data_IF_970362278596
#
_entry.id   IF_970362278596
#
_cell.length_a   1.000
_cell.length_b   1.000
_cell.length_c   1.000
_cell.angle_alpha   90.00
_cell.angle_beta   90.00
_cell.angle_gamma   90.00
#
_symmetry.space_group_name_H-M   'P 1'
#
loop_
_entity.id
_entity.type
_entity.pdbx_description
1 polymer ?
2 polymer ?
3 water ?
#
# COMPACT_ATOMS: atom_id res chain seq x y z
N UNK A 1 -0.21 -6.76 12.61
CA UNK A 1 -0.34 -5.32 13.03
C UNK A 1 1.02 -4.65 13.19
N UNK A 2 1.00 -3.32 13.17
CA UNK A 2 2.20 -2.48 13.17
C UNK A 2 2.10 -1.31 14.14
N UNK A 3 3.12 -1.21 14.99
CA UNK A 3 3.33 -0.03 15.83
C UNK A 3 4.59 0.70 15.33
N UNK A 4 4.43 1.99 15.05
CA UNK A 4 5.49 2.77 14.40
C UNK A 4 6.09 3.81 15.34
N UNK A 5 7.42 3.81 15.42
CA UNK A 5 8.14 4.75 16.26
C UNK A 5 9.13 5.57 15.43
N UNK A 6 8.90 6.88 15.33
CA UNK A 6 9.82 7.76 14.63
C UNK A 6 11.02 8.06 15.51
N UNK A 7 12.02 8.72 14.91
CA UNK A 7 13.23 9.12 15.62
C UNK A 7 14.14 9.87 14.66
N UNK A 8 14.97 10.76 15.21
CA UNK A 8 15.96 11.47 14.43
C UNK A 8 15.63 12.93 14.21
N UNK A 9 14.44 13.36 14.60
CA UNK A 9 14.06 14.75 14.47
C UNK A 9 14.96 15.66 15.30
N UNK A 10 14.82 16.97 15.10
CA UNK A 10 15.59 17.93 15.88
C UNK A 10 15.77 19.26 15.17
N UNK A 11 16.73 20.04 15.65
CA UNK A 11 17.06 21.34 15.05
C UNK A 11 18.03 21.16 13.91
N UNK A 12 17.93 22.00 12.90
CA UNK A 12 18.79 21.92 11.73
C UNK A 12 18.79 23.26 11.00
N UNK A 13 19.96 23.65 10.50
CA UNK A 13 20.11 24.92 9.79
C UNK A 13 19.52 24.85 8.39
N UNK A 14 19.09 25.99 7.86
CA UNK A 14 18.59 26.06 6.49
C UNK A 14 19.69 25.59 5.54
N UNK A 15 19.28 24.88 4.49
CA UNK A 15 20.22 24.27 3.57
C UNK A 15 20.74 22.93 4.08
N UNK A 16 20.47 22.62 5.35
CA UNK A 16 21.02 21.43 5.99
C UNK A 16 20.39 20.12 5.57
N UNK A 17 20.88 19.04 6.18
CA UNK A 17 20.40 17.69 5.90
C UNK A 17 20.09 16.97 7.21
N UNK A 18 19.10 16.07 7.14
CA UNK A 18 18.66 15.32 8.30
C UNK A 18 17.99 14.04 7.85
N UNK A 19 18.34 12.94 8.53
CA UNK A 19 17.79 11.62 8.24
C UNK A 19 16.87 11.15 9.38
N UNK A 20 15.59 10.98 9.05
CA UNK A 20 14.62 10.42 10.00
C UNK A 20 14.57 8.90 9.88
N UNK A 21 14.34 8.23 11.00
CA UNK A 21 14.18 6.78 11.05
C UNK A 21 12.78 6.43 11.57
N UNK A 22 12.30 5.24 11.24
CA UNK A 22 11.01 4.77 11.76
C UNK A 22 11.03 3.26 11.94
N UNK A 23 10.96 2.83 13.19
CA UNK A 23 10.95 1.41 13.53
C UNK A 23 9.52 0.86 13.52
N UNK A 24 9.31 -0.21 12.75
CA UNK A 24 7.99 -0.83 12.67
C UNK A 24 7.97 -2.21 13.33
N UNK A 25 7.23 -2.33 14.42
CA UNK A 25 7.02 -3.61 15.07
C UNK A 25 6.04 -4.46 14.26
N UNK A 26 5.94 -5.74 14.60
CA UNK A 26 5.08 -6.66 13.88
C UNK A 26 5.89 -7.58 12.98
N UNK A 27 5.22 -8.54 12.34
CA UNK A 27 5.89 -9.57 11.55
C UNK A 27 5.19 -9.75 10.20
N UNK A 28 4.57 -8.69 9.72
CA UNK A 28 3.87 -8.70 8.43
C UNK A 28 4.31 -7.51 7.59
N UNK A 29 5.53 -7.04 7.86
CA UNK A 29 6.07 -5.84 7.24
C UNK A 29 5.96 -5.88 5.72
N UNK A 30 6.16 -7.06 5.14
CA UNK A 30 6.18 -7.21 3.69
C UNK A 30 4.81 -7.00 3.03
N UNK A 31 3.77 -6.85 3.83
CA UNK A 31 2.42 -6.57 3.31
C UNK A 31 2.14 -5.07 3.26
N UNK A 32 3.07 -4.28 3.78
CA UNK A 32 2.82 -2.85 3.98
C UNK A 32 3.70 -1.96 3.13
N UNK A 33 3.05 -1.03 2.44
CA UNK A 33 3.72 0.10 1.86
C UNK A 33 3.97 1.05 3.02
N UNK A 34 5.15 1.66 3.02
CA UNK A 34 5.49 2.62 4.06
C UNK A 34 5.52 4.03 3.49
N UNK A 35 5.24 5.01 4.34
CA UNK A 35 5.12 6.38 3.89
C UNK A 35 5.55 7.38 4.95
N UNK A 36 5.97 8.56 4.48
CA UNK A 36 6.26 9.68 5.35
C UNK A 36 5.30 10.80 5.03
N UNK A 37 4.73 11.38 6.09
CA UNK A 37 3.86 12.54 5.96
C UNK A 37 4.39 13.60 6.87
N UNK A 38 3.92 14.83 6.70
CA UNK A 38 4.29 15.89 7.62
C UNK A 38 3.15 16.87 7.82
N UNK A 39 3.15 17.53 8.97
CA UNK A 39 2.13 18.52 9.29
C UNK A 39 2.77 19.74 9.93
N UNK A 40 2.62 20.87 9.27
CA UNK A 40 3.18 22.12 9.75
C UNK A 40 2.16 22.79 10.67
N UNK A 41 2.58 23.82 11.41
CA UNK A 41 1.64 24.54 12.28
C UNK A 41 0.55 25.24 11.48
N UNK A 42 -0.70 25.01 11.87
CA UNK A 42 -1.83 25.68 11.27
C UNK A 42 -2.16 25.17 9.88
N UNK A 43 -1.70 23.96 9.57
CA UNK A 43 -1.87 23.40 8.22
C UNK A 43 -2.18 21.92 8.29
N UNK A 44 -2.82 21.42 7.24
CA UNK A 44 -3.26 20.04 7.20
C UNK A 44 -2.11 19.12 6.77
N UNK A 45 -2.09 17.93 7.35
CA UNK A 45 -1.04 16.94 7.10
C UNK A 45 -0.91 16.64 5.61
N UNK A 46 0.33 16.58 5.12
CA UNK A 46 0.58 16.38 3.69
C UNK A 46 1.61 15.30 3.43
N UNK A 47 1.51 14.70 2.24
CA UNK A 47 2.38 13.61 1.80
C UNK A 47 3.79 14.11 1.51
N UNK A 48 4.78 13.31 1.88
CA UNK A 48 6.19 13.62 1.62
C UNK A 48 6.81 12.57 0.71
N UNK A 49 6.75 11.30 1.12
CA UNK A 49 7.29 10.22 0.29
C UNK A 49 6.80 8.87 0.77
N UNK A 50 6.95 7.85 -0.07
CA UNK A 50 6.56 6.49 0.30
C UNK A 50 7.40 5.46 -0.43
N UNK A 51 7.40 4.23 0.10
CA UNK A 51 8.17 3.16 -0.52
C UNK A 51 7.43 1.82 -0.43
N UNK A 52 7.41 1.13 -1.56
CA UNK A 52 6.74 -0.15 -1.67
C UNK A 52 7.40 -1.22 -0.79
N UNK A 53 6.66 -2.29 -0.54
CA UNK A 53 7.16 -3.44 0.21
C UNK A 53 8.46 -4.04 -0.33
N UNK A 54 8.71 -3.85 -1.62
CA UNK A 54 9.88 -4.47 -2.26
C UNK A 54 11.18 -3.81 -1.83
N UNK A 55 11.09 -2.59 -1.32
CA UNK A 55 12.22 -1.89 -0.76
C UNK A 55 13.00 -1.07 -1.76
N UNK A 56 12.44 -0.91 -2.97
CA UNK A 56 13.10 -0.13 -4.01
C UNK A 56 12.21 0.79 -4.82
N UNK A 57 10.90 0.59 -4.77
CA UNK A 57 9.99 1.41 -5.57
C UNK A 57 9.48 2.58 -4.74
N UNK A 58 9.81 3.81 -5.15
CA UNK A 58 9.55 4.98 -4.32
C UNK A 58 8.62 5.99 -4.97
N UNK A 59 8.05 6.86 -4.13
CA UNK A 59 7.10 7.87 -4.53
C UNK A 59 7.37 9.15 -3.75
N UNK A 60 7.28 10.30 -4.42
CA UNK A 60 7.62 11.57 -3.80
C UNK A 60 6.59 12.64 -4.11
N UNK A 61 6.44 13.55 -3.15
CA UNK A 61 5.68 14.77 -3.36
C UNK A 61 6.53 15.73 -4.18
N UNK A 62 5.88 16.53 -5.02
CA UNK A 62 6.59 17.45 -5.89
C UNK A 62 7.47 18.41 -5.09
N UNK A 63 7.10 18.66 -3.84
CA UNK A 63 7.79 19.66 -3.04
C UNK A 63 9.16 19.16 -2.53
N UNK A 64 9.41 17.87 -2.64
CA UNK A 64 10.65 17.28 -2.14
C UNK A 64 11.35 16.44 -3.21
N UNK A 65 10.69 16.25 -4.35
CA UNK A 65 11.35 15.71 -5.53
C UNK A 65 12.68 16.42 -5.73
N UNK A 66 13.76 15.64 -5.84
CA UNK A 66 15.07 16.20 -6.14
C UNK A 66 15.88 16.52 -4.90
N UNK A 67 15.23 16.47 -3.73
CA UNK A 67 15.84 16.84 -2.45
C UNK A 67 15.86 15.69 -1.46
N UNK A 68 14.75 14.95 -1.41
CA UNK A 68 14.58 13.86 -0.43
C UNK A 68 14.64 12.51 -1.11
N UNK A 69 15.14 11.52 -0.39
CA UNK A 69 14.96 10.13 -0.78
C UNK A 69 14.34 9.36 0.38
N UNK A 70 13.65 8.29 0.05
CA UNK A 70 13.15 7.36 1.05
C UNK A 70 13.79 5.99 0.82
N UNK A 71 14.09 5.30 1.91
CA UNK A 71 14.66 3.97 1.82
C UNK A 71 14.05 3.08 2.88
N UNK A 72 14.38 1.80 2.82
CA UNK A 72 13.68 0.81 3.60
C UNK A 72 14.56 -0.43 3.82
N UNK A 73 14.73 -0.79 5.09
CA UNK A 73 15.42 -2.03 5.46
C UNK A 73 14.38 -3.08 5.80
N UNK A 74 14.13 -3.98 4.86
CA UNK A 74 13.08 -4.99 5.02
C UNK A 74 13.41 -6.02 6.10
N UNK A 75 14.68 -6.20 6.41
CA UNK A 75 15.09 -7.17 7.42
C UNK A 75 14.94 -6.57 8.81
N UNK A 76 15.28 -5.30 8.95
CA UNK A 76 15.15 -4.60 10.23
C UNK A 76 13.75 -4.02 10.40
N UNK A 77 12.89 -4.21 9.40
CA UNK A 77 11.55 -3.60 9.39
C UNK A 77 11.61 -2.12 9.73
N UNK A 78 12.46 -1.38 9.01
CA UNK A 78 12.65 0.04 9.24
C UNK A 78 12.50 0.80 7.91
N UNK A 79 12.13 2.07 7.99
CA UNK A 79 12.20 2.97 6.84
C UNK A 79 12.89 4.26 7.26
N UNK A 80 13.48 4.95 6.28
CA UNK A 80 14.21 6.17 6.57
C UNK A 80 13.81 7.27 5.58
N UNK A 81 13.97 8.51 6.01
CA UNK A 81 13.77 9.66 5.14
C UNK A 81 15.03 10.52 5.13
N UNK A 82 15.76 10.51 4.03
CA UNK A 82 16.93 11.38 3.90
C UNK A 82 16.49 12.71 3.32
N UNK A 83 16.66 13.77 4.10
CA UNK A 83 16.30 15.11 3.65
C UNK A 83 17.55 15.94 3.34
N UNK A 84 17.46 16.78 2.32
CA UNK A 84 18.55 17.63 1.91
C UNK A 84 18.01 18.99 1.48
N UNK A 85 18.88 20.00 1.50
CA UNK A 85 18.52 21.35 1.09
C UNK A 85 17.26 21.82 1.82
N UNK A 86 17.27 21.61 3.14
CA UNK A 86 16.11 21.92 3.96
C UNK A 86 15.86 23.42 4.05
N UNK A 87 14.59 23.77 3.98
CA UNK A 87 14.13 25.15 4.06
C UNK A 87 13.26 25.31 5.30
N UNK A 88 13.03 26.57 5.74
CA UNK A 88 12.13 26.81 6.86
C UNK A 88 10.73 26.23 6.66
N UNK A 89 10.29 26.14 5.40
CA UNK A 89 8.95 25.67 5.09
C UNK A 89 8.84 24.14 5.16
N UNK A 90 9.94 23.48 5.50
CA UNK A 90 9.95 22.04 5.75
C UNK A 90 9.76 21.76 7.24
N UNK A 91 9.75 22.82 8.03
CA UNK A 91 9.53 22.70 9.47
C UNK A 91 8.14 22.13 9.73
N UNK A 92 8.09 21.02 10.45
CA UNK A 92 6.83 20.33 10.73
C UNK A 92 7.10 19.11 11.58
N UNK A 93 6.02 18.46 11.99
CA UNK A 93 6.09 17.15 12.59
C UNK A 93 6.03 16.16 11.45
N UNK A 94 6.99 15.22 11.41
CA UNK A 94 7.02 14.19 10.38
C UNK A 94 6.52 12.87 10.92
N UNK A 95 5.63 12.23 10.18
CA UNK A 95 5.00 10.99 10.60
C UNK A 95 5.37 9.80 9.72
N UNK A 96 5.77 8.72 10.36
CA UNK A 96 5.92 7.43 9.69
C UNK A 96 4.55 6.74 9.64
N UNK A 97 4.21 6.16 8.49
CA UNK A 97 2.92 5.51 8.32
C UNK A 97 3.05 4.20 7.56
N UNK A 98 2.10 3.29 7.78
CA UNK A 98 2.05 2.02 7.09
C UNK A 98 0.64 1.70 6.62
N UNK A 99 0.53 1.16 5.42
CA UNK A 99 -0.74 0.72 4.89
C UNK A 99 -0.52 -0.46 3.97
N UNK A 100 -1.59 -1.21 3.68
CA UNK A 100 -1.45 -2.42 2.87
C UNK A 100 -1.74 -2.18 1.39
N UNK A 101 -1.54 -0.96 0.94
CA UNK A 101 -1.56 -0.68 -0.49
C UNK A 101 -0.33 -1.34 -1.11
N UNK A 102 -0.40 -1.59 -2.42
CA UNK A 102 0.67 -2.26 -3.13
C UNK A 102 1.41 -1.24 -4.00
N UNK A 103 0.77 -0.79 -5.08
CA UNK A 103 1.36 0.24 -5.97
C UNK A 103 0.68 1.59 -5.86
N UNK A 104 -0.58 1.59 -5.44
CA UNK A 104 -1.45 2.74 -5.64
C UNK A 104 -1.95 3.37 -4.35
N UNK A 105 -2.11 4.69 -4.38
CA UNK A 105 -2.74 5.42 -3.30
C UNK A 105 -1.78 5.86 -2.22
N UNK A 106 -0.49 5.70 -2.47
CA UNK A 106 0.52 5.92 -1.44
C UNK A 106 0.60 7.39 -0.99
N UNK A 107 0.02 8.29 -1.79
CA UNK A 107 0.07 9.72 -1.48
C UNK A 107 -1.12 10.20 -0.61
N UNK A 108 -2.06 9.30 -0.35
CA UNK A 108 -3.28 9.66 0.39
C UNK A 108 -3.29 9.05 1.79
N UNK A 109 -3.53 9.93 2.78
CA UNK A 109 -3.54 9.53 4.18
C UNK A 109 -4.49 8.38 4.46
N UNK A 110 -5.58 8.32 3.70
CA UNK A 110 -6.63 7.35 3.98
C UNK A 110 -6.22 5.92 3.61
N UNK A 111 -5.05 5.77 2.99
CA UNK A 111 -4.57 4.45 2.59
C UNK A 111 -3.66 3.83 3.63
N UNK A 112 -3.40 4.56 4.70
CA UNK A 112 -2.53 4.07 5.77
C UNK A 112 -3.32 3.78 7.06
N UNK A 113 -3.14 2.58 7.59
CA UNK A 113 -3.85 2.16 8.79
C UNK A 113 -3.13 2.55 10.07
N UNK A 114 -1.80 2.62 10.01
CA UNK A 114 -0.98 2.78 11.21
C UNK A 114 -0.07 3.99 11.11
N UNK A 115 0.00 4.71 12.22
CA UNK A 115 0.71 5.98 12.29
C UNK A 115 1.59 6.03 13.52
N UNK A 116 2.76 6.65 13.39
CA UNK A 116 3.65 6.87 14.51
C UNK A 116 3.27 8.14 15.24
N UNK A 117 3.94 8.39 16.36
CA UNK A 117 3.72 9.59 17.16
C UNK A 117 4.06 10.85 16.37
N UNK A 118 4.98 10.72 15.43
CA UNK A 118 5.52 11.84 14.70
C UNK A 118 6.70 12.41 15.45
N UNK A 119 7.65 12.98 14.72
CA UNK A 119 8.82 13.62 15.34
C UNK A 119 9.02 15.01 14.75
N UNK A 120 9.48 15.92 15.60
CA UNK A 120 9.60 17.33 15.25
C UNK A 120 10.87 17.63 14.47
N UNK A 121 10.72 18.40 13.40
CA UNK A 121 11.86 18.89 12.63
C UNK A 121 11.71 20.39 12.47
N UNK A 122 12.71 21.12 12.93
CA UNK A 122 12.69 22.59 12.84
C UNK A 122 13.88 23.06 12.01
N UNK A 123 13.58 23.84 10.98
CA UNK A 123 14.62 24.38 10.11
C UNK A 123 14.76 25.88 10.33
N UNK A 124 15.85 26.27 10.98
CA UNK A 124 16.10 27.67 11.32
C UNK A 124 16.57 28.47 10.11
N UNK A 125 16.00 29.67 9.95
CA UNK A 125 16.37 30.56 8.85
C UNK A 125 17.84 30.96 8.95
N UNK B 7 -11.12 9.93 -5.50
CA UNK B 7 -11.32 8.59 -4.89
C UNK B 7 -11.81 8.66 -3.45
N UNK B 8 -12.55 7.67 -2.94
CA UNK B 8 -12.95 6.43 -3.62
C UNK B 8 -13.70 5.58 -2.61
N UNK B 9 -14.27 4.45 -3.04
CA UNK B 9 -14.82 3.50 -2.07
C UNK B 9 -13.70 2.74 -1.35
N UNK B 10 -13.90 2.39 -0.09
CA UNK B 10 -12.84 1.76 0.71
C UNK B 10 -12.78 0.25 0.48
N UNK B 11 -11.59 -0.25 0.16
CA UNK B 11 -11.40 -1.69 0.01
C UNK B 11 -11.20 -2.34 1.37
N UNK B 12 -12.09 -3.27 1.71
CA UNK B 12 -12.00 -3.99 2.96
C UNK B 12 -11.42 -5.38 2.70
N UNK B 13 -10.30 -5.66 3.37
CA UNK B 13 -9.59 -6.92 3.18
C UNK B 13 -9.00 -7.38 4.52
N UNK B 14 -8.80 -8.69 4.68
CA UNK B 14 -8.06 -9.17 5.85
C UNK B 14 -6.56 -8.99 5.64
N UNK B 15 -5.78 -9.01 6.71
CA UNK B 15 -4.33 -8.91 6.62
C UNK B 15 -3.76 -10.24 6.13
N UNK B 16 -4.39 -11.32 6.58
CA UNK B 16 -3.99 -12.66 6.19
C UNK B 16 -5.18 -13.59 6.06
N UNK B 17 -4.99 -14.66 5.29
CA UNK B 17 -5.97 -15.72 5.14
C UNK B 17 -5.22 -17.05 5.13
N UNK B 18 -5.82 -18.05 5.77
CA UNK B 18 -5.25 -19.38 5.80
C UNK B 18 -6.21 -20.38 5.17
N UNK B 19 -5.70 -21.11 4.19
CA UNK B 19 -6.48 -22.14 3.51
C UNK B 19 -5.89 -23.50 3.77
N UNK B 20 -6.62 -24.55 3.36
CA UNK B 20 -6.17 -25.91 3.56
C UNK B 20 -5.67 -26.51 2.26
N UNK B 21 -4.49 -27.16 2.35
CA UNK B 21 -3.87 -27.81 1.22
C UNK B 21 -4.88 -28.69 0.48
N UNK B 22 -5.03 -28.44 -0.82
CA UNK B 22 -5.96 -29.16 -1.70
C UNK B 22 -7.42 -28.84 -1.40
N UNK B 23 -7.65 -27.99 -0.40
CA UNK B 23 -8.98 -27.46 -0.15
C UNK B 23 -9.17 -26.18 -0.93
N UNK B 24 -10.21 -25.43 -0.59
CA UNK B 24 -10.51 -24.16 -1.24
C UNK B 24 -10.41 -23.03 -0.22
N UNK B 25 -10.11 -21.83 -0.71
CA UNK B 25 -10.08 -20.66 0.16
C UNK B 25 -10.65 -19.44 -0.57
N UNK B 26 -11.19 -18.50 0.20
CA UNK B 26 -11.74 -17.27 -0.36
C UNK B 26 -10.98 -16.09 0.24
N UNK B 27 -10.32 -15.33 -0.62
CA UNK B 27 -9.63 -14.12 -0.20
C UNK B 27 -10.58 -12.93 -0.36
N UNK B 28 -10.95 -12.33 0.77
CA UNK B 28 -11.95 -11.27 0.79
C UNK B 28 -11.43 -9.95 0.23
N UNK B 29 -12.13 -9.44 -0.77
CA UNK B 29 -11.95 -8.07 -1.19
C UNK B 29 -13.32 -7.49 -1.50
N UNK B 30 -13.82 -6.68 -0.58
CA UNK B 30 -15.16 -6.13 -0.70
C UNK B 30 -15.19 -4.64 -0.38
N UNK B 31 -16.02 -3.91 -1.11
CA UNK B 31 -16.22 -2.47 -0.85
C UNK B 31 -17.68 -2.08 -1.07
N UNK B 32 -18.12 -1.02 -0.39
CA UNK B 32 -19.45 -0.48 -0.62
C UNK B 32 -19.42 0.41 -1.83
N UNK B 33 -20.23 0.11 -2.86
CA UNK B 33 -20.23 0.97 -4.06
C UNK B 33 -20.56 2.43 -3.73
N UNK B 34 -19.92 3.37 -4.42
CA UNK B 34 -20.19 4.79 -4.22
C UNK B 34 -20.63 5.49 -5.50
N UNK B 35 -21.56 6.43 -5.34
CA UNK B 35 -22.01 7.27 -6.43
C UNK B 35 -20.81 8.09 -6.91
N UNK B 36 -20.57 8.10 -8.22
CA UNK B 36 -19.45 8.83 -8.79
C UNK B 36 -18.20 7.99 -8.97
N UNK B 37 -18.34 6.68 -8.75
CA UNK B 37 -17.24 5.73 -8.94
C UNK B 37 -17.74 4.46 -9.60
N UNK B 38 -17.59 4.40 -10.92
CA UNK B 38 -18.02 3.25 -11.69
C UNK B 38 -16.88 2.26 -11.85
N UNK B 39 -17.08 1.04 -11.38
CA UNK B 39 -16.06 0.01 -11.50
C UNK B 39 -15.85 -0.38 -12.95
N UNK B 40 -14.62 -0.25 -13.41
CA UNK B 40 -14.28 -0.52 -14.80
C UNK B 40 -13.26 -1.64 -14.95
N UNK B 41 -12.49 -1.90 -13.89
CA UNK B 41 -11.49 -2.96 -13.90
C UNK B 41 -11.30 -3.57 -12.53
N UNK B 42 -11.15 -4.89 -12.51
CA UNK B 42 -10.75 -5.60 -11.30
C UNK B 42 -9.54 -6.47 -11.61
N UNK B 43 -8.52 -6.38 -10.78
CA UNK B 43 -7.31 -7.18 -10.95
C UNK B 43 -6.99 -7.92 -9.67
N UNK B 44 -6.64 -9.19 -9.80
CA UNK B 44 -5.94 -9.90 -8.74
C UNK B 44 -4.51 -10.19 -9.22
N UNK B 45 -3.53 -9.88 -8.36
CA UNK B 45 -2.13 -10.13 -8.66
C UNK B 45 -1.45 -10.94 -7.55
N UNK B 46 -0.36 -11.61 -7.89
CA UNK B 46 0.47 -12.31 -6.90
C UNK B 46 1.88 -11.76 -6.91
N UNK B 47 2.56 -11.91 -5.78
CA UNK B 47 3.93 -11.44 -5.65
C UNK B 47 4.90 -12.39 -6.34
N UNK B 48 5.82 -11.83 -7.10
CA UNK B 48 6.90 -12.60 -7.71
C UNK B 48 8.19 -11.78 -7.66
N UNK B 49 9.05 -12.10 -6.69
CA UNK B 49 10.28 -11.37 -6.50
C UNK B 49 9.99 -9.97 -5.98
N UNK B 50 10.39 -8.96 -6.76
CA UNK B 50 10.27 -7.56 -6.34
C UNK B 50 9.13 -6.83 -7.04
N UNK B 51 8.25 -7.60 -7.67
CA UNK B 51 7.08 -7.02 -8.31
C UNK B 51 5.84 -7.89 -8.04
N UNK B 52 4.72 -7.51 -8.64
CA UNK B 52 3.50 -8.28 -8.59
C UNK B 52 3.11 -8.61 -10.03
N UNK B 53 2.43 -9.73 -10.24
CA UNK B 53 2.04 -10.15 -11.57
C UNK B 53 0.53 -10.44 -11.59
N UNK B 54 -0.14 -9.97 -12.63
CA UNK B 54 -1.57 -10.16 -12.77
C UNK B 54 -1.87 -11.62 -13.00
N UNK B 55 -2.82 -12.16 -12.23
CA UNK B 55 -3.27 -13.53 -12.41
C UNK B 55 -4.70 -13.58 -12.89
N UNK B 56 -5.43 -12.51 -12.58
CA UNK B 56 -6.83 -12.39 -12.96
C UNK B 56 -7.19 -10.95 -13.34
N UNK B 57 -7.94 -10.85 -14.44
CA UNK B 57 -8.47 -9.58 -14.92
C UNK B 57 -9.96 -9.71 -15.22
N UNK B 58 -10.76 -8.76 -14.74
CA UNK B 58 -12.16 -8.62 -15.16
C UNK B 58 -12.39 -7.26 -15.80
N UNK B 59 -12.76 -7.27 -17.08
CA UNK B 59 -13.07 -6.05 -17.80
C UNK B 59 -14.40 -6.20 -18.53
N UNK B 60 -14.61 -5.39 -19.57
CA UNK B 60 -15.89 -5.34 -20.26
C UNK B 60 -16.20 -6.61 -21.02
N UNK B 61 -15.18 -7.42 -21.27
CA UNK B 61 -15.36 -8.69 -21.98
C UNK B 61 -15.40 -9.88 -21.03
N UNK B 62 -15.49 -9.59 -19.73
CA UNK B 62 -15.65 -10.61 -18.72
C UNK B 62 -14.38 -10.90 -17.95
N UNK B 63 -14.23 -12.16 -17.55
CA UNK B 63 -13.10 -12.58 -16.72
C UNK B 63 -12.00 -13.27 -17.51
N UNK B 64 -10.76 -12.99 -17.14
CA UNK B 64 -9.61 -13.57 -17.82
C UNK B 64 -8.58 -14.04 -16.80
N UNK B 65 -8.40 -15.35 -16.75
CA UNK B 65 -7.33 -15.93 -15.96
C UNK B 65 -6.10 -15.92 -16.84
N UNK B 66 -5.04 -15.26 -16.37
CA UNK B 66 -3.88 -15.01 -17.23
C UNK B 66 -2.85 -16.16 -17.19
N UNK B 67 -3.26 -17.32 -16.66
CA UNK B 67 -2.41 -18.51 -16.57
C UNK B 67 -3.22 -19.81 -16.53
N UNK B 68 -2.83 -20.79 -17.34
CA UNK B 68 -3.54 -22.07 -17.40
C UNK B 68 -3.54 -22.79 -16.05
N UNK B 69 -2.52 -22.55 -15.24
CA UNK B 69 -2.41 -23.19 -13.93
C UNK B 69 -3.55 -22.77 -13.03
N UNK B 70 -4.10 -21.60 -13.31
CA UNK B 70 -5.18 -21.04 -12.53
C UNK B 70 -6.54 -21.38 -13.14
N UNK B 71 -6.54 -21.94 -14.34
CA UNK B 71 -7.78 -22.17 -15.07
C UNK B 71 -8.70 -23.15 -14.33
N UNK B 72 -9.88 -22.67 -13.97
CA UNK B 72 -10.82 -23.48 -13.22
C UNK B 72 -10.57 -23.34 -11.73
N UNK B 73 -9.40 -22.81 -11.37
CA UNK B 73 -9.03 -22.66 -9.96
C UNK B 73 -9.42 -21.29 -9.42
N UNK B 74 -9.55 -20.29 -10.30
CA UNK B 74 -9.89 -18.94 -9.87
C UNK B 74 -11.32 -18.53 -10.20
N UNK B 75 -12.02 -18.10 -9.15
CA UNK B 75 -13.36 -17.54 -9.26
C UNK B 75 -13.40 -16.26 -8.45
N UNK B 76 -13.81 -15.16 -9.09
CA UNK B 76 -13.98 -13.89 -8.40
C UNK B 76 -15.47 -13.58 -8.32
N UNK B 77 -15.92 -13.21 -7.12
CA UNK B 77 -17.33 -12.96 -6.86
C UNK B 77 -17.87 -11.95 -7.86
N UNK B 78 -19.15 -12.09 -8.22
CA UNK B 78 -19.72 -11.28 -9.29
C UNK B 78 -21.25 -11.12 -9.20
N UNK B 79 -21.82 -11.33 -8.03
CA UNK B 79 -23.27 -11.17 -7.87
C UNK B 79 -23.58 -9.98 -6.94
N UNK B 80 -23.06 -10.01 -5.72
CA UNK B 80 -23.23 -8.88 -4.80
C UNK B 80 -22.32 -7.74 -5.24
N UNK B 81 -22.88 -6.54 -5.50
CA UNK B 81 -22.05 -5.42 -5.97
C UNK B 81 -20.95 -5.02 -4.99
N UNK B 82 -19.75 -4.80 -5.51
CA UNK B 82 -18.64 -4.39 -4.67
C UNK B 82 -17.91 -5.54 -4.00
N UNK B 83 -18.37 -6.77 -4.24
CA UNK B 83 -17.67 -7.96 -3.75
C UNK B 83 -16.90 -8.58 -4.91
N UNK B 84 -15.58 -8.39 -4.89
CA UNK B 84 -14.70 -8.96 -5.89
C UNK B 84 -13.69 -9.88 -5.21
N UNK B 85 -14.18 -10.68 -4.26
CA UNK B 85 -13.34 -11.60 -3.50
C UNK B 85 -12.80 -12.70 -4.40
N UNK B 86 -11.59 -13.17 -4.10
CA UNK B 86 -10.95 -14.22 -4.90
C UNK B 86 -11.09 -15.57 -4.21
N UNK B 87 -11.58 -16.56 -4.95
CA UNK B 87 -11.63 -17.92 -4.46
C UNK B 87 -10.66 -18.78 -5.26
N UNK B 88 -9.82 -19.51 -4.54
CA UNK B 88 -8.87 -20.41 -5.17
C UNK B 88 -9.32 -21.83 -4.89
N UNK B 89 -9.46 -22.62 -5.95
CA UNK B 89 -9.91 -24.00 -5.82
C UNK B 89 -8.73 -24.93 -5.74
N UNK B 90 -8.76 -25.86 -4.78
CA UNK B 90 -7.71 -26.88 -4.64
C UNK B 90 -6.34 -26.22 -4.48
N UNK B 91 -6.09 -25.69 -3.28
CA UNK B 91 -4.85 -24.99 -2.96
C UNK B 91 -3.60 -25.85 -3.07
N UNK B 92 -2.62 -25.32 -3.80
CA UNK B 92 -1.28 -25.90 -3.85
C UNK B 92 -0.42 -25.25 -2.78
N UNK B 93 0.62 -25.93 -2.33
CA UNK B 93 1.54 -25.32 -1.37
C UNK B 93 2.22 -24.11 -2.02
N UNK B 94 2.38 -24.14 -3.33
CA UNK B 94 2.99 -23.03 -4.06
C UNK B 94 2.06 -21.81 -4.14
N UNK B 95 0.82 -21.95 -3.71
CA UNK B 95 -0.12 -20.84 -3.71
C UNK B 95 0.11 -19.93 -2.50
N UNK B 96 0.92 -20.38 -1.54
CA UNK B 96 1.35 -19.52 -0.45
C UNK B 96 2.04 -18.29 -1.01
N UNK B 97 1.45 -17.12 -0.79
CA UNK B 97 1.96 -15.91 -1.42
C UNK B 97 1.26 -14.67 -0.87
N UNK B 98 1.73 -13.52 -1.34
CA UNK B 98 1.04 -12.25 -1.10
C UNK B 98 0.19 -11.95 -2.32
N UNK B 99 -1.11 -11.89 -2.12
CA UNK B 99 -2.05 -11.60 -3.18
C UNK B 99 -2.45 -10.15 -3.10
N UNK B 100 -2.75 -9.55 -4.25
CA UNK B 100 -3.20 -8.16 -4.28
C UNK B 100 -4.51 -8.00 -5.02
N UNK B 101 -5.44 -7.31 -4.36
CA UNK B 101 -6.73 -6.98 -4.94
C UNK B 101 -6.67 -5.55 -5.43
N UNK B 102 -6.99 -5.33 -6.71
CA UNK B 102 -6.85 -4.01 -7.32
C UNK B 102 -8.08 -3.65 -8.11
N UNK B 103 -8.71 -2.54 -7.74
CA UNK B 103 -9.93 -2.08 -8.39
C UNK B 103 -9.74 -0.71 -9.02
N UNK B 104 -10.20 -0.58 -10.27
CA UNK B 104 -10.22 0.71 -10.95
C UNK B 104 -11.64 1.25 -11.08
N UNK B 105 -11.87 2.42 -10.48
CA UNK B 105 -13.11 3.15 -10.68
C UNK B 105 -12.93 4.31 -11.66
N UNK B 106 -13.99 4.58 -12.42
CA UNK B 106 -14.04 5.75 -13.30
C UNK B 106 -14.99 6.79 -12.72
N UNK B 107 -14.52 8.04 -12.70
CA UNK B 107 -15.29 9.14 -12.15
C UNK B 107 -16.04 9.87 -13.27
N UNK B 108 -16.95 10.78 -12.91
CA UNK B 108 -17.66 11.55 -13.94
C UNK B 108 -16.71 12.29 -14.89
N UNK B 109 -15.52 12.65 -14.41
CA UNK B 109 -14.51 13.31 -15.23
C UNK B 109 -14.13 12.47 -16.44
N UNK B 110 -14.26 11.15 -16.30
CA UNK B 110 -13.75 10.22 -17.29
C UNK B 110 -12.38 9.71 -16.85
N UNK B 111 -11.81 10.37 -15.85
CA UNK B 111 -10.54 9.94 -15.26
C UNK B 111 -10.75 8.70 -14.40
N UNK B 112 -9.65 8.08 -13.99
CA UNK B 112 -9.72 6.79 -13.30
C UNK B 112 -8.88 6.73 -12.03
N UNK B 113 -9.49 6.17 -11.00
CA UNK B 113 -8.88 6.03 -9.69
C UNK B 113 -8.61 4.55 -9.38
N UNK B 114 -7.34 4.21 -9.24
CA UNK B 114 -6.94 2.83 -8.95
C UNK B 114 -6.56 2.74 -7.49
N UNK B 115 -7.04 1.72 -6.80
CA UNK B 115 -6.62 1.44 -5.43
C UNK B 115 -6.39 -0.06 -5.24
N UNK B 116 -5.59 -0.42 -4.25
CA UNK B 116 -5.24 -1.83 -4.08
C UNK B 116 -4.97 -2.18 -2.63
N UNK B 117 -4.93 -3.48 -2.37
CA UNK B 117 -4.74 -4.02 -1.04
C UNK B 117 -3.95 -5.30 -1.15
N UNK B 118 -3.07 -5.54 -0.19
CA UNK B 118 -2.30 -6.77 -0.15
C UNK B 118 -2.80 -7.70 0.96
N UNK B 119 -3.03 -8.95 0.59
CA UNK B 119 -3.44 -9.99 1.53
C UNK B 119 -2.49 -11.17 1.46
N UNK B 120 -1.92 -11.55 2.60
CA UNK B 120 -1.11 -12.75 2.69
C UNK B 120 -1.97 -14.00 2.73
N UNK B 121 -1.60 -14.99 1.92
CA UNK B 121 -2.26 -16.29 1.94
C UNK B 121 -1.34 -17.34 2.52
N UNK B 122 -1.80 -17.98 3.58
CA UNK B 122 -1.10 -19.10 4.17
C UNK B 122 -1.81 -20.41 3.82
N UNK B 123 -1.04 -21.48 3.63
CA UNK B 123 -1.59 -22.79 3.29
C UNK B 123 -1.08 -23.85 4.28
N UNK B 124 -2.02 -24.51 4.95
CA UNK B 124 -1.72 -25.47 6.00
C UNK B 124 -1.95 -26.92 5.56
N UNK B 125 -1.54 -27.86 6.41
CA UNK B 125 -1.60 -29.31 6.16
C UNK B 125 -0.56 -29.72 5.12
#
# INVERSE_FOLDING_TARGET
>A
QVQLVESGGGLVQAGGSLRLSCAASGRTFSSYGMGWFRQAPGKEREFVAAIRWNGGSTYYADSVKGRFTISRDNAKNTVYLQMNSLKPEDTAVYYCAAGRWDKYGSSFQDEYDYWGQGTQVTVSSHHHHHH
>B
HHHHHHGHPTLKTPESVTGTWKGDVKIQCIYDPLRGYRQVLVKWLVRHGSDSVTIFLRDSTGDHIQQAKYRGRLKVSHKVPGDVSLQINTLQMDDRNHYTCEVTWQTPDGNQVIRDKIIELRVRKYN
#
